data_IF_639268294976
#
_entry.id   IF_639268294976
#
_cell.length_a   1.000
_cell.length_b   1.000
_cell.length_c   1.000
_cell.angle_alpha   90.00
_cell.angle_beta   90.00
_cell.angle_gamma   90.00
#
_symmetry.space_group_name_H-M   'P 1'
#
loop_
_entity.id
_entity.type
_entity.pdbx_description
1 polymer ?
#
# COMPACT_ATOMS: atom_id res chain seq x y z
N UNK A 1 -17.98 3.69 -0.33
CA UNK A 1 -17.10 4.26 -1.19
C UNK A 1 -16.36 3.54 -1.96
N UNK A 2 -16.47 3.81 -3.00
CA UNK A 2 -15.82 3.37 -4.08
C UNK A 2 -14.16 3.32 -4.29
N UNK A 3 -13.28 2.46 -3.49
CA UNK A 3 -12.14 2.31 -4.07
C UNK A 3 -11.50 2.33 -5.08
N UNK A 4 -10.73 3.82 -5.50
CA UNK A 4 -10.21 3.77 -6.41
C UNK A 4 -9.86 3.22 -6.65
N UNK A 5 -9.18 2.15 -6.68
CA UNK A 5 -8.69 1.09 -7.65
C UNK A 5 -8.56 0.47 -8.64
N UNK A 6 -10.33 0.48 -8.78
CA UNK A 6 -10.83 0.13 -9.86
C UNK A 6 -10.77 0.74 -10.99
N UNK A 7 -10.39 1.81 -10.81
CA UNK A 7 -10.16 2.81 -12.38
C UNK A 7 -9.40 2.63 -13.21
N UNK A 8 -8.26 2.06 -12.74
CA UNK A 8 -6.96 2.11 -13.20
C UNK A 8 -6.21 0.72 -13.19
N UNK A 9 -6.30 0.61 -14.68
CA UNK A 9 -5.90 -0.81 -15.09
C UNK A 9 -4.40 -0.69 -15.08
N UNK A 10 -3.37 -1.32 -14.69
CA UNK A 10 -2.11 -1.54 -14.95
C UNK A 10 -1.93 -1.96 -16.33
N UNK A 11 -1.42 -0.82 -16.87
CA UNK A 11 -0.76 -0.97 -18.21
C UNK A 11 0.29 -2.39 -18.13
N UNK A 12 0.70 -3.14 -19.09
CA UNK A 12 2.09 -3.53 -19.16
C UNK A 12 3.43 -3.11 -18.76
N UNK A 13 3.44 -1.68 -18.73
CA UNK A 13 4.25 -0.95 -18.05
C UNK A 13 4.16 -0.15 -17.15
N UNK A 14 4.81 -1.11 -15.59
CA UNK A 14 4.56 -0.89 -14.21
C UNK A 14 5.90 0.47 -14.57
N UNK A 15 5.82 1.43 -14.12
CA UNK A 15 6.70 2.18 -13.66
C UNK A 15 7.71 2.62 -12.09
N UNK A 16 8.62 3.06 -11.44
CA UNK A 16 8.64 3.83 -9.86
C UNK A 16 6.99 4.81 -9.73
N UNK A 17 6.73 5.42 -10.71
CA UNK A 17 6.08 6.36 -10.40
C UNK A 17 4.39 5.96 -10.43
N UNK A 18 4.07 5.04 -11.34
CA UNK A 18 3.11 3.81 -11.22
C UNK A 18 3.00 3.42 -9.75
N UNK A 19 4.19 2.62 -9.20
CA UNK A 19 4.33 2.24 -7.91
C UNK A 19 4.18 2.88 -6.96
N UNK A 20 4.19 4.47 -6.96
CA UNK A 20 4.24 5.21 -6.07
C UNK A 20 2.60 6.20 -5.69
N UNK A 21 2.22 6.54 -7.16
CA UNK A 21 0.75 7.06 -7.23
C UNK A 21 -0.19 5.69 -6.91
N UNK A 22 0.16 5.07 -6.81
CA UNK A 22 -0.47 3.39 -6.34
C UNK A 22 -1.22 3.43 -4.89
N UNK A 23 0.44 3.56 -4.19
CA UNK A 23 0.72 3.22 -3.06
C UNK A 23 0.30 4.03 -1.80
N UNK A 24 0.28 5.88 -2.99
CA UNK A 24 -0.52 6.71 -2.11
C UNK A 24 -1.63 6.94 -2.56
N UNK A 25 -2.49 6.52 -3.46
CA UNK A 25 -4.41 6.36 -2.88
C UNK A 25 -4.38 5.84 -1.76
N UNK A 26 -3.55 4.57 -0.96
CA UNK A 26 -3.87 4.23 0.22
C UNK A 26 -3.90 5.05 0.96
N UNK A 27 -4.86 5.91 1.78
CA UNK A 27 -4.90 7.10 2.91
C UNK A 27 -4.89 6.30 4.46
N UNK A 28 -3.94 5.89 4.94
CA UNK A 28 -3.94 5.39 6.41
C UNK A 28 -3.17 6.02 7.07
N UNK A 29 -4.00 7.52 7.76
CA UNK A 29 -3.29 8.04 8.80
C UNK A 29 -3.19 7.36 10.29
N UNK A 30 -3.42 6.24 10.59
CA UNK A 30 -3.49 5.50 12.23
C UNK A 30 -2.21 4.31 11.67
N UNK A 31 -2.14 4.25 10.52
CA UNK A 31 -0.79 2.87 10.15
C UNK A 31 -1.91 1.45 10.17
N UNK A 32 -3.50 1.65 10.42
CA UNK A 32 -4.08 0.12 10.91
C UNK A 32 -3.87 -0.50 9.81
N UNK A 33 -3.97 -0.43 8.38
CA UNK A 33 -3.06 -0.83 7.17
C UNK A 33 -1.92 -1.35 6.48
N UNK A 34 -1.40 -0.64 7.38
CA UNK A 34 0.37 -1.02 7.30
C UNK A 34 0.72 -2.23 6.47
N UNK A 35 0.27 -3.64 6.88
CA UNK A 35 0.50 -4.51 6.82
C UNK A 35 -0.24 -4.95 5.21
N UNK A 36 -0.74 -4.56 4.91
CA UNK A 36 -1.65 -4.36 3.67
C UNK A 36 -0.98 -3.35 2.79
N UNK A 37 -0.64 -2.66 3.42
CA UNK A 37 0.33 -1.14 2.48
C UNK A 37 1.84 -1.25 2.25
N UNK A 38 2.57 -2.34 3.49
CA UNK A 38 3.92 -2.33 3.34
C UNK A 38 4.65 -2.85 2.29
N UNK A 39 3.93 -4.04 1.43
CA UNK A 39 4.71 -4.64 0.39
C UNK A 39 5.11 -3.91 -0.69
N UNK A 40 4.10 -2.94 -1.47
CA UNK A 40 4.50 -2.42 -2.65
C UNK A 40 5.77 -0.98 -2.35
N UNK A 41 5.34 -0.68 -0.48
CA UNK A 41 6.69 0.22 -0.20
C UNK A 41 7.78 -0.33 -0.33
N UNK A 42 8.04 -1.56 -0.18
CA UNK A 42 8.94 -2.35 0.05
C UNK A 42 9.19 -2.67 -1.62
N UNK A 43 8.16 -2.65 -2.19
CA UNK A 43 9.28 -2.59 -3.79
C UNK A 43 9.32 -1.85 -4.44
N UNK A 44 8.64 -0.59 -3.94
CA UNK A 44 9.19 0.79 -4.60
C UNK A 44 10.17 0.71 -4.02
N UNK A 45 11.14 0.73 -2.65
CA UNK A 45 12.24 0.80 -2.19
C UNK A 45 13.41 -0.05 -3.05
N UNK A 46 13.12 -1.03 -3.31
CA UNK A 46 13.88 -1.68 -4.18
C UNK A 46 13.68 -1.42 -5.58
N UNK A 47 12.87 -0.92 -6.41
CA UNK A 47 13.08 0.02 -7.57
C UNK A 47 13.63 1.31 -7.54
N UNK A 48 13.72 2.13 -6.20
CA UNK A 48 14.24 2.93 -6.12
C UNK A 48 15.46 2.81 -5.87
N UNK A 49 15.93 1.52 -6.20
CA UNK A 49 17.76 1.06 -5.59
C UNK A 49 17.68 0.58 -7.46
N UNK A 50 17.41 0.73 -8.12
CA UNK A 50 18.16 0.15 -9.50
C UNK A 50 17.99 1.76 -9.86
N UNK A 51 19.06 1.95 -11.36
CA UNK A 51 19.62 2.80 -11.50
C UNK A 51 18.48 3.22 -12.95
N UNK A 52 17.13 3.08 -12.63
CA UNK A 52 15.98 3.21 -14.02
C UNK A 52 15.80 4.70 -13.47
N UNK A 53 15.24 5.62 -14.74
CA UNK A 53 14.42 6.65 -14.53
C UNK A 53 13.31 5.85 -13.75
N UNK A 54 12.03 7.11 -13.32
CA UNK A 54 11.08 7.01 -13.05
C UNK A 54 9.81 6.38 -13.84
N UNK A 55 9.90 7.06 -15.14
CA UNK A 55 9.18 6.73 -16.04
C UNK A 55 9.12 5.84 -17.03
N UNK A 56 10.88 4.80 -16.62
CA UNK A 56 10.90 3.57 -17.38
C UNK A 56 10.28 2.24 -16.69
N UNK A 57 10.20 1.19 -17.92
CA UNK A 57 9.32 0.01 -16.80
C UNK A 57 10.66 -0.71 -16.24
N UNK A 58 10.03 -1.47 -15.44
CA UNK A 58 10.61 -1.91 -14.18
C UNK A 58 10.37 -3.57 -14.48
N UNK A 59 11.88 -4.35 -14.02
CA UNK A 59 11.76 -5.41 -14.24
C UNK A 59 10.86 -6.36 -13.40
N UNK A 60 10.61 -7.58 -14.28
CA UNK A 60 9.50 -8.90 -13.84
C UNK A 60 8.99 -9.02 -12.64
N UNK A 61 10.49 -9.24 -11.74
CA UNK A 61 10.66 -9.37 -10.12
C UNK A 61 9.93 -8.45 -9.03
N UNK A 62 10.10 -7.13 -9.76
CA UNK A 62 9.66 -5.99 -9.27
C UNK A 62 7.42 -6.10 -9.62
N UNK A 63 7.75 -5.88 -11.04
CA UNK A 63 6.15 -5.94 -11.49
C UNK A 63 5.10 -7.42 -11.08
N UNK A 64 5.88 -7.97 -11.17
CA UNK A 64 5.02 -9.62 -10.90
C UNK A 64 4.26 -9.67 -9.68
N UNK A 65 4.97 -9.01 -8.27
CA UNK A 65 4.50 -9.70 -6.94
C UNK A 65 3.61 -7.77 -6.63
N UNK A 66 3.92 -6.99 -7.39
CA UNK A 66 3.05 -5.50 -7.28
C UNK A 66 1.89 -5.91 -8.28
N UNK A 67 1.72 -6.55 -9.14
CA UNK A 67 0.80 -7.06 -9.57
C UNK A 67 -0.19 -7.54 -9.16
N UNK A 68 0.42 -8.51 -8.53
CA UNK A 68 -0.64 -9.61 -7.36
C UNK A 68 -1.05 -8.93 -5.88
N UNK A 69 -0.16 -7.64 -5.52
CA UNK A 69 -0.45 -7.33 -4.58
C UNK A 69 -1.81 -6.11 -5.34
N UNK A 70 -1.57 -5.78 -6.56
CA UNK A 70 -2.47 -4.79 -6.69
C UNK A 70 -4.10 -5.78 -7.05
N UNK A 71 -3.36 -7.40 -7.78
CA UNK A 71 -5.16 -7.52 -7.63
C UNK A 71 -5.94 -7.91 -6.17
N UNK A 72 -5.26 -7.68 -5.24
CA UNK A 72 -5.68 -8.14 -3.47
C UNK A 72 -6.13 -6.72 -2.51
N UNK A 73 -5.63 -5.93 -3.09
CA UNK A 73 -5.95 -4.55 -2.73
C UNK A 73 -6.93 -3.58 -2.72
N UNK A 74 -8.16 -4.35 -3.51
CA UNK A 74 -9.57 -3.83 -3.45
C UNK A 74 -10.24 -4.56 -2.01
N UNK A 75 -9.64 -5.60 -1.74
CA UNK A 75 -9.70 -6.50 -0.08
C UNK A 75 -9.44 -5.54 0.68
N UNK A 76 -8.67 -4.29 0.75
CA UNK A 76 -8.38 -3.38 1.85
C UNK A 76 -9.74 -3.01 1.98
N UNK A 77 -10.61 -2.54 1.04
CA UNK A 77 -11.62 -1.80 1.58
C UNK A 77 -13.11 -2.45 2.10
N UNK A 78 -12.69 -3.86 2.05
CA UNK A 78 -13.28 -4.26 3.08
C UNK A 78 -13.25 -3.98 4.28
N UNK A 79 -12.06 -3.64 4.63
CA UNK A 79 -11.69 -3.58 6.26
C UNK A 79 -12.59 -2.19 6.99
N UNK A 80 -13.39 -2.42 7.79
CA UNK A 80 -14.25 -1.66 8.87
C UNK A 80 -13.40 -1.30 10.07
N UNK A 81 -12.82 -0.44 10.21
CA UNK A 81 -12.05 0.11 11.39
C UNK A 81 -13.34 0.54 12.55
N UNK A 82 -13.99 0.06 13.38
CA UNK A 82 -14.67 1.16 14.39
C UNK A 82 -13.93 2.07 15.27
N UNK A 83 -14.75 3.50 15.04
CA UNK A 83 -14.12 4.79 15.15
C UNK A 83 -14.07 4.79 16.47
N UNK A 84 -15.47 4.35 17.19
CA UNK A 84 -15.18 4.37 18.78
C UNK A 84 -15.22 2.95 18.93
N UNK A 85 -14.46 3.20 20.40
CA UNK A 85 -14.02 2.28 21.20
C UNK A 85 -14.58 2.13 22.82
N UNK A 86 -15.46 1.44 23.49
CA UNK A 86 -16.12 1.80 24.82
C UNK A 86 -14.75 1.15 25.62
N UNK A 87 -13.93 2.57 26.18
CA UNK A 87 -13.07 1.47 26.69
C UNK A 87 -13.43 1.60 28.33
N UNK A 88 -13.00 0.11 28.94
CA UNK A 88 -13.03 0.01 30.13
C UNK A 88 -11.75 -0.45 31.30
N UNK A 89 -12.08 -0.93 32.35
CA UNK A 89 -10.71 -0.85 32.79
C UNK A 89 -10.13 -2.48 32.48
N UNK A 90 -10.58 -3.10 31.77
CA UNK A 90 -10.08 -3.97 31.17
C UNK A 90 -8.96 -4.48 30.47
N UNK A 91 -9.02 -3.08 29.50
CA UNK A 91 -8.91 -2.84 27.88
C UNK A 91 -7.42 -2.19 27.76
N UNK A 92 -6.53 -2.52 27.32
CA UNK A 92 -5.16 -1.47 27.10
C UNK A 92 -5.16 -1.08 25.78
N UNK A 93 -4.74 0.15 25.28
CA UNK A 93 -4.66 0.26 23.92
C UNK A 93 -2.73 0.95 23.84
N UNK A 94 -2.04 -0.51 23.27
CA UNK A 94 -0.53 -0.06 23.05
C UNK A 94 -0.74 0.14 21.73
N UNK A 95 0.16 1.61 21.91
CA UNK A 95 0.95 1.94 20.43
C UNK A 95 2.34 2.22 20.08
N UNK A 96 2.74 1.67 19.39
CA UNK A 96 4.27 1.14 18.84
C UNK A 96 4.36 2.14 18.04
N UNK A 97 5.38 3.17 18.32
CA UNK A 97 5.49 4.14 16.91
C UNK A 97 6.99 3.87 16.86
N UNK A 98 7.52 3.78 15.67
CA UNK A 98 9.46 4.18 15.37
C UNK A 98 9.61 5.25 15.16
N UNK A 99 11.46 5.44 15.78
CA UNK A 99 11.70 6.49 16.12
C UNK A 99 12.00 6.87 14.59
N UNK A 100 11.64 8.45 14.11
CA UNK A 100 12.30 8.98 12.68
C UNK A 100 13.41 8.94 13.20
#
# INVERSE_FOLDING_TARGET
MQCLCTRFKPDSNITKRFILSAVRRIFDPLGILCSGTLPPKILLQNACKLELSWDSPLPDDIVKPFLKWWDEADKLSDIEILRYFEINDTMQMHVFVDAC
#
